data_IF_285322446093
#
_entry.id   IF_285322446093
#
_cell.length_a   1.000
_cell.length_b   1.000
_cell.length_c   1.000
_cell.angle_alpha   90.00
_cell.angle_beta   90.00
_cell.angle_gamma   90.00
#
_symmetry.space_group_name_H-M   'P 1'
#
loop_
_entity.id
_entity.type
_entity.pdbx_description
1 polymer ?
#
# COMPACT_ATOMS: atom_id res chain seq x y z
N UNK A 1 13.08 -21.58 48.96
CA UNK A 1 12.06 -21.89 48.08
C UNK A 1 11.71 -21.00 47.68
N UNK A 2 11.97 -19.86 47.10
CA UNK A 2 11.74 -19.14 46.05
C UNK A 2 12.40 -19.06 45.13
N UNK A 3 11.20 -19.63 43.99
CA UNK A 3 11.14 -19.73 42.48
C UNK A 3 10.38 -19.49 41.69
N UNK A 4 10.22 -17.24 41.96
CA UNK A 4 9.25 -16.82 41.60
C UNK A 4 9.48 -15.96 40.26
N UNK A 5 10.23 -15.83 39.62
CA UNK A 5 10.80 -15.14 39.28
C UNK A 5 11.73 -15.28 37.52
N UNK A 6 10.99 -16.29 37.34
CA UNK A 6 11.59 -17.02 35.76
C UNK A 6 10.76 -16.85 35.24
N UNK A 7 9.13 -16.95 35.30
CA UNK A 7 8.31 -16.93 34.31
C UNK A 7 7.66 -15.35 33.66
N UNK A 8 8.17 -14.61 34.00
CA UNK A 8 8.01 -13.23 33.42
C UNK A 8 8.55 -12.94 31.76
N UNK A 9 9.88 -13.59 31.47
CA UNK A 9 10.75 -13.20 30.66
C UNK A 9 10.60 -13.68 29.31
N UNK A 10 9.92 -14.81 29.36
CA UNK A 10 9.19 -15.13 27.79
C UNK A 10 8.48 -14.70 26.90
N UNK A 11 7.31 -13.84 27.84
CA UNK A 11 6.30 -13.78 26.95
C UNK A 11 6.77 -12.59 25.91
N UNK A 12 7.35 -11.57 26.46
CA UNK A 12 7.93 -10.41 25.69
C UNK A 12 8.20 -10.67 24.23
N UNK A 13 9.05 -11.23 23.79
CA UNK A 13 9.39 -11.54 22.83
C UNK A 13 8.39 -12.43 21.66
N UNK A 14 7.41 -12.66 22.12
CA UNK A 14 6.49 -13.07 21.07
C UNK A 14 5.22 -12.07 20.38
N UNK A 15 5.85 -11.06 21.15
CA UNK A 15 4.67 -9.84 20.53
C UNK A 15 5.68 -9.16 19.44
N UNK A 16 6.74 -9.24 19.17
CA UNK A 16 7.17 -8.70 18.18
C UNK A 16 6.89 -9.32 16.90
N UNK A 17 5.85 -9.41 16.41
CA UNK A 17 5.14 -10.24 15.09
C UNK A 17 6.29 -9.05 13.87
N UNK A 18 6.59 -9.62 13.12
CA UNK A 18 7.48 -8.54 11.65
C UNK A 18 6.46 -8.64 11.18
N UNK A 19 6.21 -7.56 11.05
CA UNK A 19 5.36 -7.08 9.66
C UNK A 19 6.47 -6.85 8.59
N UNK A 20 5.95 -7.63 7.49
CA UNK A 20 6.99 -7.80 6.17
C UNK A 20 6.05 -6.98 5.31
N UNK A 21 6.19 -5.83 4.46
CA UNK A 21 5.82 -5.54 3.73
C UNK A 21 6.02 -5.85 2.23
N UNK A 22 4.95 -5.69 0.95
CA UNK A 22 5.35 -6.56 -0.32
C UNK A 22 6.53 -5.99 -0.59
N UNK A 23 7.34 -6.49 -1.14
CA UNK A 23 8.50 -6.16 -1.86
C UNK A 23 8.37 -6.02 -3.29
N UNK A 24 8.46 -5.20 -4.07
CA UNK A 24 8.48 -5.15 -5.63
C UNK A 24 8.44 -4.03 -6.22
N UNK A 25 8.21 -3.89 -7.34
CA UNK A 25 7.45 -2.92 -8.11
C UNK A 25 6.49 -3.87 -9.23
N UNK A 26 5.11 -2.98 -8.67
CA UNK A 26 3.82 -3.50 -9.41
C UNK A 26 3.46 -2.63 -10.10
N UNK A 27 2.21 -2.95 -11.37
CA UNK A 27 1.51 -1.91 -11.88
C UNK A 27 -0.02 -2.43 -11.42
N UNK A 28 -0.48 -1.49 -11.60
CA UNK A 28 -2.13 -1.43 -11.38
C UNK A 28 -2.85 -2.28 -11.94
N UNK A 29 -2.51 -3.16 -12.84
CA UNK A 29 -3.22 -4.27 -14.26
C UNK A 29 -2.34 -5.62 -13.06
N UNK A 30 -1.88 -5.64 -12.38
CA UNK A 30 -1.00 -6.38 -12.01
C UNK A 30 -0.47 -6.91 -10.31
N UNK A 31 -1.52 -6.27 -9.50
CA UNK A 31 -1.81 -6.43 -8.41
C UNK A 31 -1.38 -7.56 -7.27
N UNK A 32 -0.34 -7.34 -6.57
CA UNK A 32 -0.14 -8.81 -5.91
C UNK A 32 -1.16 -9.23 -4.70
N UNK A 33 -2.67 -9.92 -5.33
CA UNK A 33 -4.15 -8.94 -4.43
C UNK A 33 -3.71 -10.27 -3.72
N UNK A 34 -3.38 -11.26 -3.78
CA UNK A 34 -3.32 -12.62 -2.64
C UNK A 34 -2.40 -12.30 -2.21
N UNK A 35 -1.18 -12.13 -1.83
CA UNK A 35 0.12 -11.52 -0.91
C UNK A 35 -0.45 -10.20 -0.26
N UNK A 36 -0.82 -9.12 -0.81
CA UNK A 36 -1.94 -8.00 -0.22
C UNK A 36 -2.32 -8.64 1.03
N UNK A 37 -3.29 -9.52 0.56
CA UNK A 37 -4.66 -10.32 1.62
C UNK A 37 -4.07 -10.89 2.72
N UNK A 38 -2.79 -11.90 2.84
CA UNK A 38 -1.91 -12.38 3.55
C UNK A 38 -1.22 -10.97 4.54
N UNK A 39 -0.58 -10.30 3.76
CA UNK A 39 0.19 -9.50 4.51
C UNK A 39 -0.56 -7.90 5.51
N UNK A 40 -1.45 -7.81 4.55
CA UNK A 40 -2.23 -6.65 5.05
C UNK A 40 -3.56 -6.81 5.30
N UNK A 41 -4.17 -8.25 4.98
CA UNK A 41 -5.76 -8.30 5.26
C UNK A 41 -6.62 -7.55 4.37
N UNK A 42 -5.83 -6.69 3.80
CA UNK A 42 -6.42 -6.02 2.13
C UNK A 42 -6.52 -6.13 1.00
N UNK A 43 -7.11 -6.75 0.49
CA UNK A 43 -7.14 -6.81 -1.29
C UNK A 43 -7.84 -5.47 -1.86
N UNK A 44 -7.26 -4.72 -2.66
CA UNK A 44 -7.97 -4.05 -3.98
C UNK A 44 -9.26 -4.26 -4.59
N UNK A 45 -10.54 -3.90 -4.47
CA UNK A 45 -11.48 -4.09 -5.54
C UNK A 45 -10.91 -4.01 -7.13
N UNK A 46 -11.44 -4.88 -7.69
CA UNK A 46 -11.65 -4.27 -8.89
C UNK A 46 -11.99 -3.01 -9.48
N UNK A 47 -13.35 -2.50 -8.94
CA UNK A 47 -13.71 -1.05 -9.13
C UNK A 47 -12.06 0.07 -8.57
N UNK A 48 -11.74 -0.25 -7.67
CA UNK A 48 -11.14 0.71 -6.97
C UNK A 48 -9.79 1.03 -7.67
N UNK A 49 -9.43 -0.32 -8.17
CA UNK A 49 -7.95 -0.64 -9.47
C UNK A 49 -8.63 0.20 -10.61
N UNK A 50 -9.34 -0.06 -11.06
CA UNK A 50 -10.07 0.76 -12.36
C UNK A 50 -10.37 2.11 -12.21
N UNK A 51 -10.52 2.62 -11.17
CA UNK A 51 -10.80 4.01 -11.02
C UNK A 51 -9.33 4.62 -10.73
N UNK A 52 -8.32 3.94 -10.05
CA UNK A 52 -6.74 4.14 -10.24
C UNK A 52 -6.41 4.21 -11.12
N UNK A 53 -6.61 3.50 -11.95
CA UNK A 53 -5.87 3.36 -13.65
C UNK A 53 -6.23 4.68 -14.65
N UNK A 54 -7.85 4.96 -14.39
CA UNK A 54 -8.69 6.14 -15.07
C UNK A 54 -8.75 7.41 -14.44
N UNK A 55 -7.95 7.55 -13.27
CA UNK A 55 -7.78 9.07 -12.96
C UNK A 55 -5.92 9.24 -13.20
N UNK A 56 -5.62 8.30 -13.36
CA UNK A 56 -3.87 8.37 -13.59
C UNK A 56 -3.82 8.54 -15.06
N UNK A 57 -2.23 9.99 -15.07
CA UNK A 57 -2.09 10.20 -16.37
C UNK A 57 -0.67 10.67 -16.22
N UNK A 58 -0.24 10.43 -17.02
CA UNK A 58 1.32 11.13 -17.34
C UNK A 58 1.29 11.90 -18.33
N UNK A 59 1.84 13.17 -18.01
CA UNK A 59 2.19 14.62 -18.83
C UNK A 59 3.35 14.43 -19.55
N UNK A 60 3.05 14.86 -20.85
CA UNK A 60 4.66 15.05 -21.55
C UNK A 60 5.67 15.92 -21.18
N UNK A 61 6.90 15.28 -21.07
CA UNK A 61 7.98 15.76 -20.31
C UNK A 61 8.42 14.42 -19.10
N UNK A 62 6.87 13.95 -18.66
CA UNK A 62 7.63 13.20 -17.71
C UNK A 62 6.78 13.30 -16.13
N UNK A 63 6.34 14.08 -16.36
CA UNK A 63 5.64 14.44 -14.84
C UNK A 63 3.99 13.77 -15.02
N UNK A 64 3.38 13.35 -13.97
CA UNK A 64 2.65 12.84 -13.38
C UNK A 64 1.39 13.58 -12.88
N UNK A 65 -0.04 13.35 -13.19
CA UNK A 65 -0.89 13.85 -12.68
C UNK A 65 -2.14 13.05 -12.64
N UNK A 66 -3.37 13.77 -11.79
CA UNK A 66 -4.15 12.98 -11.79
C UNK A 66 -5.72 13.34 -12.26
N UNK A 67 -6.43 12.92 -12.69
CA UNK A 67 -7.74 13.66 -12.50
C UNK A 67 -8.37 13.27 -11.47
N UNK A 68 -9.51 14.33 -10.78
CA UNK A 68 -9.78 14.91 -9.49
C UNK A 68 -11.28 15.17 -9.82
N UNK A 69 -11.85 15.23 -11.38
CA UNK A 69 -13.19 15.46 -11.23
C UNK A 69 -13.69 14.83 -12.70
N UNK A 70 -14.94 14.28 -12.98
CA UNK A 70 -15.58 13.77 -14.14
C UNK A 70 -15.22 14.84 -15.11
N UNK A 71 -15.43 16.08 -14.94
CA UNK A 71 -15.24 17.05 -15.86
C UNK A 71 -14.04 17.47 -16.39
N UNK A 72 -13.05 16.68 -15.93
CA UNK A 72 -11.51 16.80 -16.44
C UNK A 72 -10.45 17.74 -15.56
N UNK A 73 -10.72 18.15 -14.83
CA UNK A 73 -10.24 18.71 -13.56
C UNK A 73 -8.74 17.90 -13.39
N UNK A 74 -7.77 18.32 -13.60
CA UNK A 74 -6.23 17.48 -13.41
C UNK A 74 -5.62 18.37 -12.35
N UNK A 75 -5.18 17.16 -11.80
CA UNK A 75 -4.26 17.84 -10.04
C UNK A 75 -2.52 17.61 -10.98
N UNK A 76 -1.75 18.35 -10.84
CA UNK A 76 -0.44 18.08 -10.83
C UNK A 76 0.51 18.62 -10.17
N UNK A 77 2.04 18.42 -10.03
CA UNK A 77 2.98 19.37 -9.35
C UNK A 77 3.00 20.30 -9.89
N UNK A 78 3.22 21.46 -8.91
CA UNK A 78 3.74 23.24 -9.70
C UNK A 78 4.98 23.15 -10.81
N UNK A 79 6.15 22.51 -10.52
CA UNK A 79 7.47 22.59 -11.37
C UNK A 79 6.72 21.68 -12.69
N UNK A 80 5.32 21.15 -12.81
CA UNK A 80 4.63 20.28 -14.56
C UNK A 80 4.05 21.52 -15.06
N UNK A 81 3.88 22.10 -14.05
CA UNK A 81 2.34 23.35 -14.85
C UNK A 81 3.26 24.37 -15.52
#
# INVERSE_FOLDING_TARGET
MRRFGIWIAVGGSLLCASVFAAEGMWTLDNLPSARMQQETGFTPSTALVERMMRASLRIAGGCSASFISPEGLVMTNHHCA
#
